data_IF_498991041092
#
_entry.id   IF_498991041092
#
_cell.length_a   1.000
_cell.length_b   1.000
_cell.length_c   1.000
_cell.angle_alpha   90.00
_cell.angle_beta   90.00
_cell.angle_gamma   90.00
#
_symmetry.space_group_name_H-M   'P 1'
#
loop_
_entity.id
_entity.type
_entity.pdbx_description
1 polymer ?
#
# COMPACT_ATOMS: atom_id res chain seq x y z
N UNK A 1 1.75 -5.73 8.40
CA UNK A 1 2.73 -5.07 6.71
C UNK A 1 2.36 -3.63 6.99
N UNK A 2 1.52 -2.90 8.03
CA UNK A 2 1.76 -1.28 8.44
C UNK A 2 2.95 -0.46 7.67
N UNK A 3 4.06 -0.82 7.90
CA UNK A 3 5.31 -0.15 7.70
C UNK A 3 5.32 0.38 6.70
N UNK A 4 5.02 -0.81 5.46
CA UNK A 4 4.80 -0.46 3.91
C UNK A 4 3.97 0.03 3.78
N UNK A 5 2.84 0.04 3.98
CA UNK A 5 1.26 0.55 3.79
C UNK A 5 1.46 2.29 4.48
N UNK A 6 2.42 2.50 5.27
CA UNK A 6 2.20 3.75 5.99
C UNK A 6 3.27 4.67 4.39
N UNK A 7 4.71 4.19 4.47
CA UNK A 7 5.04 4.15 3.59
C UNK A 7 4.93 4.48 2.21
N UNK A 8 4.25 3.79 1.44
CA UNK A 8 3.58 4.02 0.01
C UNK A 8 2.70 4.88 0.22
N UNK A 9 1.62 5.24 1.50
CA UNK A 9 0.78 6.29 1.75
C UNK A 9 1.25 7.38 1.97
N UNK A 10 2.67 7.54 2.14
CA UNK A 10 3.02 8.62 1.90
C UNK A 10 3.75 9.39 0.35
N UNK A 11 3.51 8.62 -0.22
CA UNK A 11 3.65 8.98 -1.77
C UNK A 11 2.49 8.99 -2.66
N UNK A 12 1.64 8.14 -2.08
CA UNK A 12 0.47 7.72 -2.68
C UNK A 12 -0.81 8.35 -1.92
N UNK A 13 -1.12 9.79 -1.80
CA UNK A 13 -2.07 9.57 -0.35
C UNK A 13 -3.28 9.56 -1.33
N UNK A 14 -3.31 9.32 -1.98
CA UNK A 14 -4.84 8.94 -2.32
C UNK A 14 -5.54 7.75 -2.62
N UNK A 15 -4.51 6.96 -1.84
CA UNK A 15 -4.30 5.39 -1.79
C UNK A 15 -4.05 5.19 -0.35
N UNK A 16 -3.81 5.57 0.36
CA UNK A 16 -3.19 5.25 1.64
C UNK A 16 -4.22 5.10 2.76
N UNK A 17 -5.82 5.15 2.48
CA UNK A 17 -6.68 4.06 3.09
C UNK A 17 -6.63 2.99 2.29
N UNK A 18 -6.67 2.77 1.02
CA UNK A 18 -7.11 1.24 0.53
C UNK A 18 -5.63 0.65 0.61
N UNK A 19 -4.64 1.30 1.06
CA UNK A 19 -3.01 0.35 1.62
C UNK A 19 -2.93 -0.31 3.12
N UNK A 20 -3.47 0.87 4.10
CA UNK A 20 -4.11 0.63 5.34
C UNK A 20 -4.99 -0.76 5.02
N UNK A 21 -5.69 -0.94 4.65
CA UNK A 21 -6.69 -2.05 4.30
C UNK A 21 -6.30 -2.94 4.17
N UNK A 22 -5.24 -3.28 2.86
CA UNK A 22 -4.63 -4.33 2.54
C UNK A 22 -3.53 -4.70 3.04
N UNK A 23 -2.71 -4.02 4.45
CA UNK A 23 -2.02 -4.37 5.24
C UNK A 23 -2.83 -5.12 6.01
N UNK A 24 -3.98 -4.93 6.73
CA UNK A 24 -5.00 -5.41 7.58
C UNK A 24 -5.39 -6.51 7.16
N UNK A 25 -6.09 -6.91 5.98
CA UNK A 25 -6.32 -8.22 5.06
C UNK A 25 -4.98 -8.99 5.13
N UNK A 26 -4.07 -8.61 5.03
CA UNK A 26 -2.54 -9.18 4.93
C UNK A 26 -2.32 -9.92 6.69
N UNK A 27 -2.35 -9.05 7.44
CA UNK A 27 -2.12 -9.75 8.57
C UNK A 27 -2.78 -10.23 9.25
N UNK A 28 -4.40 -10.18 8.81
CA UNK A 28 -5.64 -10.83 9.06
C UNK A 28 -5.48 -12.55 8.51
N UNK A 29 -4.88 -12.91 7.28
CA UNK A 29 -4.45 -14.03 6.83
C UNK A 29 -3.45 -14.82 7.48
N UNK A 30 -2.05 -14.10 7.20
CA UNK A 30 -0.65 -14.35 7.81
C UNK A 30 -0.96 -14.73 9.17
N UNK A 31 -1.59 -13.59 10.15
CA UNK A 31 -1.08 -14.03 11.72
C UNK A 31 -2.87 -14.01 12.19
N UNK A 32 -3.82 -13.61 11.59
CA UNK A 32 -5.06 -13.81 12.14
C UNK A 32 -5.41 -15.14 11.99
N UNK A 33 -5.02 -15.92 11.15
CA UNK A 33 -5.74 -17.26 10.99
C UNK A 33 -6.75 -17.24 9.88
N UNK A 34 -7.59 -15.95 9.09
CA UNK A 34 -8.72 -16.09 8.37
C UNK A 34 -8.14 -16.21 7.12
N UNK A 35 -9.36 -16.58 6.25
CA UNK A 35 -9.18 -16.72 4.90
C UNK A 35 -9.82 -16.16 4.02
N UNK A 36 -9.04 -15.43 3.08
CA UNK A 36 -9.33 -13.85 2.43
C UNK A 36 -10.33 -14.65 1.15
N UNK A 37 -11.66 -14.17 1.04
CA UNK A 37 -12.51 -14.72 -0.19
C UNK A 37 -12.03 -13.86 -1.69
N UNK A 38 -12.79 -14.09 -2.16
CA UNK A 38 -13.15 -13.70 -3.46
C UNK A 38 -13.19 -12.03 -3.95
N UNK A 39 -14.09 -11.29 -2.63
CA UNK A 39 -13.72 -9.96 -3.06
C UNK A 39 -12.84 -9.02 -2.26
N UNK A 40 -12.03 -10.06 -1.48
CA UNK A 40 -10.63 -9.33 -1.03
C UNK A 40 -9.58 -9.20 -1.96
N UNK A 41 -9.62 -10.62 -2.75
CA UNK A 41 -8.73 -10.69 -4.12
C UNK A 41 -8.97 -9.94 -5.06
N UNK A 42 -10.18 -9.53 -5.12
CA UNK A 42 -10.62 -8.35 -6.25
C UNK A 42 -10.40 -6.86 -6.41
N UNK A 43 -10.13 -6.69 -4.80
CA UNK A 43 -9.93 -5.61 -4.12
C UNK A 43 -8.41 -5.55 -4.18
N UNK A 44 -7.85 -6.36 -3.75
CA UNK A 44 -6.53 -6.11 -3.86
C UNK A 44 -6.08 -6.14 -5.24
N UNK A 45 -6.47 -6.41 -6.44
CA UNK A 45 -5.96 -6.57 -7.74
C UNK A 45 -6.35 -5.42 -8.47
N UNK A 46 -7.50 -4.87 -7.65
CA UNK A 46 -7.91 -3.27 -8.23
C UNK A 46 -7.14 -2.75 -7.90
N UNK A 47 -6.87 -2.46 -6.46
CA UNK A 47 -5.61 -1.51 -6.02
C UNK A 47 -4.07 -2.27 -6.65
N UNK A 48 -3.82 -2.60 -6.63
CA UNK A 48 -2.72 -3.10 -7.88
C UNK A 48 -2.33 -2.01 -8.81
N UNK A 49 -3.66 -2.67 -9.88
CA UNK A 49 -3.55 -1.86 -10.59
C UNK A 49 -3.85 -0.29 -10.73
N UNK A 50 -4.57 0.03 -10.21
CA UNK A 50 -4.52 1.97 -9.57
C UNK A 50 -3.56 2.08 -9.01
N UNK A 51 -1.91 1.58 -8.25
CA UNK A 51 -1.12 2.16 -8.01
C UNK A 51 0.31 1.83 -9.21
N UNK A 52 -0.08 1.13 -10.52
CA UNK A 52 0.59 0.91 -11.38
C UNK A 52 0.31 2.16 -12.27
N UNK A 53 -0.81 2.71 -11.86
CA UNK A 53 -1.33 4.22 -13.54
C UNK A 53 -0.67 5.10 -12.29
N UNK A 54 -0.57 5.10 -11.14
CA UNK A 54 -0.65 6.07 -9.92
C UNK A 54 0.43 6.64 -10.32
N UNK A 55 0.70 8.33 -9.96
CA UNK A 55 1.96 8.66 -10.11
C UNK A 55 2.00 9.37 -8.73
N UNK A 56 3.39 8.74 -8.14
CA UNK A 56 4.01 9.31 -6.78
C UNK A 56 3.89 10.59 -6.84
N UNK A 57 4.10 11.34 -4.96
CA UNK A 57 4.45 12.54 -5.16
C UNK A 57 5.57 11.99 -4.22
N UNK A 58 6.78 12.52 -5.05
CA UNK A 58 8.09 12.20 -4.52
C UNK A 58 8.61 13.66 -3.48
N UNK A 59 8.41 13.37 -2.48
CA UNK A 59 9.06 14.69 -1.51
C UNK A 59 10.25 14.75 -1.65
N UNK A 60 10.29 15.52 -2.01
CA UNK A 60 11.87 16.48 -2.75
C UNK A 60 12.98 15.16 -2.45
N UNK A 61 13.53 14.71 -3.68
CA UNK A 61 14.63 14.10 -3.58
C UNK A 61 15.79 14.90 -2.67
N UNK A 62 15.81 14.63 -1.35
CA UNK A 62 17.06 15.07 -0.94
C UNK A 62 18.22 15.25 -1.76
N UNK A 63 18.83 16.63 -2.16
CA UNK A 63 19.71 17.20 -2.97
C UNK A 63 20.87 16.42 -2.03
N UNK A 64 21.42 15.49 -3.13
CA UNK A 64 22.59 14.33 -2.98
C UNK A 64 23.24 14.77 -2.14
N UNK A 65 24.19 13.57 -1.39
CA UNK A 65 25.52 13.48 -0.95
C UNK A 65 26.32 14.56 -0.96
N UNK A 66 26.78 15.20 -0.51
CA UNK A 66 28.05 16.32 -0.36
C UNK A 66 29.22 15.99 0.60
N UNK A 67 29.80 15.66 0.57
CA UNK A 67 31.11 15.35 1.85
C UNK A 67 31.28 14.12 1.95
#
# INVERSE_FOLDING_TARGET
>A
ADEAAAEAGRALPDHATRLRSAARDFDDVTYGGRTAGQPTYLALRALDTELDEAKPVLPGASRGATG
#
